data_IF_182859471675
#
_entry.id   IF_182859471675
#
_cell.length_a   1.000
_cell.length_b   1.000
_cell.length_c   1.000
_cell.angle_alpha   90.00
_cell.angle_beta   90.00
_cell.angle_gamma   90.00
#
_symmetry.space_group_name_H-M   'P 1'
#
loop_
_entity.id
_entity.type
_entity.pdbx_description
1 polymer ?
#
# COMPACT_ATOMS: atom_id res chain seq x y z
N UNK A 1 25.51 5.14 -12.18
CA UNK A 1 27.10 4.94 -12.38
C UNK A 1 27.19 5.12 -13.69
N UNK A 2 28.07 4.71 -14.16
CA UNK A 2 28.93 4.63 -15.18
C UNK A 2 30.12 5.28 -15.83
N UNK A 3 30.98 4.35 -16.46
CA UNK A 3 31.89 4.99 -17.55
C UNK A 3 31.38 5.64 -18.72
N UNK A 4 31.44 6.65 -19.07
CA UNK A 4 31.27 7.03 -20.46
C UNK A 4 32.42 6.85 -21.46
N UNK A 5 31.67 6.12 -22.83
CA UNK A 5 33.06 5.39 -23.77
C UNK A 5 34.65 6.13 -24.04
N UNK A 6 34.80 7.18 -23.59
CA UNK A 6 36.24 7.43 -23.46
C UNK A 6 36.70 7.21 -22.47
N UNK A 7 36.36 7.08 -21.20
CA UNK A 7 36.36 6.46 -19.84
C UNK A 7 37.04 5.24 -19.83
N UNK A 8 35.62 4.46 -20.47
CA UNK A 8 36.19 2.69 -21.17
C UNK A 8 37.18 2.86 -21.78
N UNK A 9 37.61 3.53 -22.78
CA UNK A 9 39.24 3.28 -23.93
C UNK A 9 39.96 3.59 -22.63
N UNK A 10 39.97 5.01 -21.90
CA UNK A 10 41.16 5.24 -21.13
C UNK A 10 41.88 3.92 -19.86
N UNK A 11 40.05 3.10 -19.69
CA UNK A 11 40.43 2.24 -18.51
C UNK A 11 41.06 1.17 -19.23
N UNK A 12 40.75 0.89 -20.24
CA UNK A 12 41.35 -0.18 -20.81
C UNK A 12 43.14 0.23 -21.57
N UNK A 13 43.16 0.99 -21.95
CA UNK A 13 44.50 1.88 -21.70
C UNK A 13 45.47 2.00 -20.91
N UNK A 14 44.86 2.02 -19.77
CA UNK A 14 46.19 2.05 -18.11
C UNK A 14 45.62 0.88 -17.76
N UNK A 15 45.16 -0.32 -18.29
CA UNK A 15 45.20 -1.86 -17.96
C UNK A 15 46.46 -2.03 -18.93
N UNK A 16 46.16 -1.71 -20.03
CA UNK A 16 47.40 -2.31 -21.11
C UNK A 16 48.76 -1.80 -20.55
N UNK A 17 49.04 -0.42 -20.26
CA UNK A 17 50.18 0.33 -20.09
C UNK A 17 51.07 -0.38 -18.61
N UNK A 18 49.95 -1.07 -17.97
CA UNK A 18 50.13 -1.45 -16.40
C UNK A 18 50.41 -3.41 -16.53
N UNK A 19 50.17 -3.96 -17.97
CA UNK A 19 50.32 -5.02 -18.41
C UNK A 19 48.96 -5.76 -17.42
N UNK A 20 48.39 -5.58 -17.46
CA UNK A 20 47.11 -5.94 -16.33
C UNK A 20 45.02 -5.97 -17.29
N UNK A 21 45.28 -6.28 -18.17
CA UNK A 21 44.23 -6.52 -18.88
C UNK A 21 43.22 -7.35 -19.13
N UNK A 22 44.10 -8.61 -18.22
CA UNK A 22 43.18 -10.15 -17.53
C UNK A 22 42.33 -9.77 -16.46
N UNK A 23 42.80 -8.77 -15.92
CA UNK A 23 42.32 -8.70 -14.84
C UNK A 23 40.90 -7.81 -14.51
N UNK A 24 40.54 -7.22 -16.15
CA UNK A 24 39.17 -6.63 -16.72
C UNK A 24 38.41 -8.00 -16.97
N UNK A 25 37.42 -8.34 -16.32
CA UNK A 25 36.98 -9.61 -16.71
C UNK A 25 35.28 -9.68 -16.85
N UNK A 26 34.71 -8.88 -16.33
CA UNK A 26 33.48 -8.25 -16.06
C UNK A 26 32.70 -7.11 -16.74
N UNK A 27 32.00 -7.07 -17.93
CA UNK A 27 31.06 -6.24 -18.28
C UNK A 27 29.94 -5.95 -17.41
N UNK A 28 29.53 -5.01 -17.12
CA UNK A 28 27.76 -4.67 -16.04
C UNK A 28 27.51 -3.16 -16.52
N UNK A 29 26.00 -3.52 -16.27
CA UNK A 29 25.35 -2.53 -16.73
C UNK A 29 23.97 -2.51 -15.90
N UNK A 30 23.33 -1.17 -15.51
CA UNK A 30 22.04 -1.65 -14.72
C UNK A 30 20.97 -0.75 -14.91
N UNK A 31 20.07 -0.75 -15.81
CA UNK A 31 18.89 0.18 -16.21
C UNK A 31 18.22 0.62 -15.81
N UNK A 32 17.54 0.18 -14.36
CA UNK A 32 16.90 0.60 -12.78
C UNK A 32 16.02 -0.95 -12.44
N UNK A 33 15.07 -0.36 -11.47
CA UNK A 33 14.33 -1.88 -10.79
C UNK A 33 13.18 -1.36 -11.71
N UNK A 34 12.36 -2.52 -11.75
CA UNK A 34 11.01 -2.50 -12.38
C UNK A 34 11.08 -1.80 -13.52
N UNK A 35 11.96 -2.83 -14.40
CA UNK A 35 11.71 -2.19 -16.09
C UNK A 35 10.07 -2.78 -16.35
N UNK A 36 8.94 -1.85 -16.75
CA UNK A 36 7.90 -2.23 -16.92
C UNK A 36 7.88 -2.46 -18.15
N UNK A 37 8.71 -2.26 -19.49
CA UNK A 37 9.10 -2.71 -21.12
C UNK A 37 9.76 -3.69 -21.15
N UNK A 38 9.69 -4.90 -21.80
CA UNK A 38 10.57 -5.59 -22.16
C UNK A 38 11.75 -4.77 -23.64
N UNK A 39 11.43 -3.31 -24.40
CA UNK A 39 11.98 -3.28 -25.35
C UNK A 39 12.71 -2.00 -24.46
N UNK A 40 12.76 -1.69 -23.58
CA UNK A 40 13.71 -0.84 -22.98
C UNK A 40 15.02 -2.38 -22.58
N UNK A 41 14.47 -3.36 -21.90
CA UNK A 41 15.71 -4.29 -21.53
C UNK A 41 16.19 -4.92 -22.54
N UNK A 42 15.53 -4.63 -23.71
CA UNK A 42 15.66 -5.24 -25.29
C UNK A 42 16.98 -4.51 -25.86
N UNK A 43 16.78 -3.11 -25.76
CA UNK A 43 17.60 -2.03 -26.02
C UNK A 43 18.94 -1.37 -24.85
N UNK A 44 18.92 -1.49 -23.85
CA UNK A 44 19.93 -2.04 -23.10
C UNK A 44 21.15 -3.29 -23.35
N UNK A 45 20.38 -4.31 -23.31
CA UNK A 45 21.48 -4.90 -23.51
C UNK A 45 21.88 -5.37 -25.18
N UNK A 46 21.21 -4.68 -25.74
CA UNK A 46 21.54 -5.01 -27.66
C UNK A 46 22.93 -3.80 -27.54
N UNK A 47 22.82 -2.59 -26.76
CA UNK A 47 23.81 -1.79 -26.56
C UNK A 47 25.29 -2.81 -25.80
N UNK A 48 24.82 -2.95 -24.49
CA UNK A 48 26.23 -3.76 -23.74
C UNK A 48 26.39 -4.87 -24.40
N UNK A 49 25.69 -5.83 -25.39
CA UNK A 49 26.86 -6.77 -26.14
C UNK A 49 27.39 -6.13 -27.26
N UNK A 50 27.00 -4.79 -27.55
CA UNK A 50 27.86 -3.73 -28.48
C UNK A 50 29.46 -4.02 -28.13
N UNK A 51 29.31 -3.04 -26.41
CA UNK A 51 30.65 -3.19 -26.05
C UNK A 51 31.18 -4.40 -25.40
N UNK A 52 30.43 -5.33 -25.03
CA UNK A 52 30.87 -6.67 -24.94
C UNK A 52 32.11 -7.04 -25.98
N UNK A 53 31.68 -6.91 -27.42
CA UNK A 53 32.02 -7.06 -28.98
C UNK A 53 33.44 -6.54 -29.11
N UNK A 54 33.36 -4.69 -28.62
CA UNK A 54 34.20 -4.07 -29.03
C UNK A 54 35.57 -4.03 -27.92
N UNK A 55 35.18 -4.39 -26.47
CA UNK A 55 35.95 -4.78 -25.34
C UNK A 55 36.82 -5.68 -25.71
N UNK A 56 36.41 -6.68 -26.46
CA UNK A 56 37.02 -7.97 -27.26
C UNK A 56 38.22 -7.67 -28.51
N UNK A 57 37.21 -6.70 -29.60
CA UNK A 57 38.38 -6.35 -30.65
C UNK A 57 40.09 -5.92 -29.46
N UNK A 58 39.25 -4.62 -28.50
CA UNK A 58 40.67 -4.32 -27.87
C UNK A 58 41.47 -5.34 -27.01
N UNK A 59 41.60 -6.83 -27.21
CA UNK A 59 42.25 -7.83 -26.51
C UNK A 59 41.68 -7.61 -25.13
N UNK A 60 40.56 -7.04 -24.41
CA UNK A 60 40.28 -7.43 -23.04
C UNK A 60 39.19 -8.74 -23.28
N UNK A 61 39.75 -9.74 -21.91
CA UNK A 61 39.05 -11.50 -22.15
C UNK A 61 37.72 -11.12 -21.07
N UNK A 62 36.59 -10.39 -21.86
CA UNK A 62 35.82 -10.32 -20.75
C UNK A 62 35.39 -11.90 -20.65
N UNK A 63 34.79 -12.20 -19.54
CA UNK A 63 34.01 -13.49 -19.12
C UNK A 63 32.84 -13.46 -18.70
N UNK A 64 32.10 -12.38 -18.06
CA UNK A 64 30.90 -12.53 -17.52
C UNK A 64 30.04 -11.15 -18.06
N UNK A 65 28.95 -11.19 -18.52
CA UNK A 65 27.96 -10.35 -19.11
C UNK A 65 26.85 -10.17 -17.76
N UNK A 66 27.04 -9.32 -17.06
CA UNK A 66 26.13 -8.69 -15.99
C UNK A 66 25.08 -7.47 -16.40
N UNK A 67 23.90 -8.01 -16.42
CA UNK A 67 22.46 -7.27 -16.96
C UNK A 67 22.58 -6.28 -15.73
N UNK A 68 23.01 -6.49 -14.57
CA UNK A 68 22.27 -5.91 -13.04
C UNK A 68 21.06 -6.30 -12.81
N UNK A 69 20.45 -5.78 -12.58
CA UNK A 69 18.38 -6.20 -11.82
C UNK A 69 17.50 -5.54 -13.11
N UNK A 70 16.45 -5.34 -12.64
CA UNK A 70 15.43 -4.56 -13.05
C UNK A 70 14.16 -5.70 -13.77
N UNK A 71 14.35 -6.93 -14.31
CA UNK A 71 13.41 -8.22 -13.85
C UNK A 71 12.40 -7.40 -12.86
N UNK A 72 11.06 -7.04 -13.57
CA UNK A 72 9.98 -6.27 -12.51
C UNK A 72 9.08 -7.59 -12.58
N UNK A 73 8.03 -7.42 -11.20
CA UNK A 73 7.80 -7.89 -10.56
C UNK A 73 6.21 -7.49 -10.81
N UNK A 74 4.63 -7.92 -11.09
CA UNK A 74 3.48 -7.84 -11.57
C UNK A 74 2.96 -8.02 -10.06
N UNK A 75 2.38 -6.54 -9.76
CA UNK A 75 1.83 -6.25 -8.37
C UNK A 75 0.36 -6.22 -8.63
N UNK A 76 0.17 -5.51 -10.04
CA UNK A 76 -1.22 -5.16 -10.19
C UNK A 76 -1.97 -6.46 -10.65
N UNK A 77 -1.31 -7.39 -11.63
CA UNK A 77 -1.83 -8.97 -12.11
C UNK A 77 -2.52 -8.45 -13.37
N UNK A 78 -2.40 -7.09 -14.01
CA UNK A 78 -2.71 -7.18 -15.19
C UNK A 78 -1.78 -7.42 -16.38
N UNK A 79 -0.66 -7.27 -15.77
CA UNK A 79 0.03 -7.51 -17.22
C UNK A 79 0.26 -6.74 -17.86
N UNK A 80 0.23 -5.53 -17.81
CA UNK A 80 0.65 -4.23 -18.63
C UNK A 80 1.97 -3.71 -18.43
N UNK A 81 2.15 -2.86 -19.44
CA UNK A 81 2.95 -1.22 -19.25
C UNK A 81 2.39 -0.30 -18.31
N UNK A 82 2.14 -0.78 -16.87
CA UNK A 82 1.95 0.08 -16.32
C UNK A 82 3.19 0.47 -14.78
N UNK A 83 3.34 1.33 -14.21
CA UNK A 83 4.31 1.84 -13.62
C UNK A 83 4.29 0.29 -12.78
N UNK A 84 3.40 -0.12 -11.81
CA UNK A 84 2.95 -1.43 -10.73
C UNK A 84 3.41 -3.18 -11.66
N UNK A 85 3.21 -2.74 -12.72
CA UNK A 85 3.05 -4.26 -13.78
C UNK A 85 4.22 -4.01 -14.58
N UNK A 86 4.64 -5.47 -15.19
CA UNK A 86 5.55 -5.70 -16.32
C UNK A 86 4.70 -6.07 -17.66
N UNK A 87 4.78 -5.67 -18.20
CA UNK A 87 4.63 -6.07 -20.28
C UNK A 87 4.90 -7.60 -20.74
N UNK A 88 6.07 -8.20 -19.98
CA UNK A 88 6.48 -9.77 -20.06
C UNK A 88 6.94 -10.10 -19.34
N UNK A 89 6.88 -12.14 -19.54
CA UNK A 89 7.23 -12.72 -18.71
C UNK A 89 8.63 -13.45 -18.35
N UNK A 90 8.97 -14.31 -17.47
CA UNK A 90 10.27 -14.42 -16.90
C UNK A 90 10.62 -15.20 -18.65
N UNK A 91 10.25 -15.98 -18.79
CA UNK A 91 10.73 -16.49 -19.99
C UNK A 91 11.23 -15.72 -21.18
N UNK A 92 10.35 -14.66 -21.64
CA UNK A 92 10.47 -13.25 -22.29
C UNK A 92 11.80 -12.37 -22.02
N UNK A 93 11.57 -12.06 -20.64
CA UNK A 93 13.03 -11.62 -20.57
C UNK A 93 14.30 -12.11 -20.42
N UNK A 94 14.09 -13.99 -20.05
CA UNK A 94 15.69 -14.32 -20.29
C UNK A 94 16.18 -14.88 -21.55
N UNK A 95 14.72 -15.02 -22.81
CA UNK A 95 14.76 -14.89 -24.21
C UNK A 95 15.63 -13.74 -24.69
N UNK A 96 14.99 -12.17 -24.53
CA UNK A 96 15.85 -10.94 -24.67
C UNK A 96 17.19 -10.89 -24.69
N UNK A 97 17.61 -11.38 -23.08
CA UNK A 97 19.00 -11.07 -22.77
C UNK A 97 19.75 -12.44 -23.39
N UNK A 98 19.68 -13.34 -23.46
CA UNK A 98 20.44 -14.45 -24.15
C UNK A 98 20.44 -14.18 -26.04
N UNK A 99 19.16 -14.11 -26.12
CA UNK A 99 19.40 -14.01 -27.50
C UNK A 99 19.92 -12.70 -28.21
N UNK A 100 20.03 -11.06 -27.72
CA UNK A 100 20.96 -10.18 -27.58
C UNK A 100 22.31 -10.40 -27.81
N UNK A 101 23.21 -11.18 -26.34
CA UNK A 101 24.31 -11.73 -26.32
C UNK A 101 24.67 -12.37 -27.19
N UNK A 102 23.77 -13.98 -27.82
CA UNK A 102 24.32 -14.76 -28.48
C UNK A 102 24.46 -14.50 -29.64
N UNK A 103 23.27 -13.27 -30.22
CA UNK A 103 23.38 -13.05 -31.83
C UNK A 103 24.85 -12.07 -32.07
N UNK A 104 25.00 -11.40 -31.02
CA UNK A 104 26.10 -10.33 -31.24
C UNK A 104 27.77 -10.94 -30.84
N UNK A 105 27.93 -12.29 -30.09
CA UNK A 105 28.91 -12.92 -29.91
C UNK A 105 28.88 -14.35 -31.73
N UNK A 106 28.16 -14.71 -31.95
CA UNK A 106 27.98 -15.39 -33.29
C UNK A 106 28.40 -14.53 -34.41
N UNK A 107 27.88 -13.64 -34.56
CA UNK A 107 28.38 -12.40 -35.76
C UNK A 107 29.37 -12.03 -35.98
N UNK A 108 30.06 -12.06 -34.74
CA UNK A 108 31.59 -11.37 -34.10
C UNK A 108 32.57 -12.90 -33.77
N UNK A 109 32.17 -14.38 -33.56
CA UNK A 109 32.90 -14.82 -33.73
C UNK A 109 33.59 -15.15 -32.35
N UNK A 110 32.87 -14.91 -31.27
CA UNK A 110 33.36 -14.47 -29.94
C UNK A 110 32.83 -15.95 -28.90
N UNK A 111 33.64 -15.84 -28.00
CA UNK A 111 32.55 -17.42 -27.08
C UNK A 111 31.50 -16.30 -26.50
N UNK A 112 30.73 -17.18 -25.69
CA UNK A 112 29.58 -17.09 -25.06
C UNK A 112 29.94 -16.87 -24.14
N UNK A 113 29.68 -15.54 -23.16
CA UNK A 113 30.81 -15.31 -22.10
C UNK A 113 29.30 -16.06 -20.97
N UNK A 114 29.39 -15.87 -19.40
CA UNK A 114 28.59 -16.51 -18.14
C UNK A 114 27.97 -15.21 -18.38
N UNK A 115 26.47 -15.43 -18.43
CA UNK A 115 25.37 -14.31 -17.99
C UNK A 115 25.19 -14.26 -16.54
N UNK A 116 24.78 -13.14 -15.77
CA UNK A 116 24.88 -12.86 -14.81
C UNK A 116 23.63 -11.60 -14.49
N UNK A 117 22.73 -11.88 -14.06
CA UNK A 117 21.74 -11.06 -13.39
C UNK A 117 21.44 -10.71 -11.83
N UNK A 118 20.82 -9.31 -11.30
CA UNK A 118 20.85 -9.31 -9.79
C UNK A 118 19.57 -9.00 -9.84
N UNK A 119 18.75 -9.75 -10.00
CA UNK A 119 17.06 -9.62 -10.49
C UNK A 119 16.74 -10.23 -7.97
N UNK A 120 16.85 -9.20 -7.69
CA UNK A 120 16.76 -9.23 -6.43
C UNK A 120 15.53 -8.83 -6.00
N UNK A 121 14.55 -7.83 -6.46
CA UNK A 121 13.20 -7.90 -6.47
C UNK A 121 12.15 -9.31 -6.76
N UNK A 122 12.62 -9.60 -8.01
CA UNK A 122 11.75 -10.80 -8.72
C UNK A 122 12.06 -11.83 -7.81
N UNK A 123 13.14 -12.67 -7.16
CA UNK A 123 13.20 -13.13 -5.74
C UNK A 123 12.67 -13.10 -4.66
N UNK A 124 12.40 -12.22 -4.26
CA UNK A 124 11.94 -11.52 -2.82
C UNK A 124 10.33 -11.13 -2.87
N UNK A 125 10.23 -10.27 -3.84
CA UNK A 125 8.40 -10.02 -3.45
C UNK A 125 7.75 -10.72 -2.89
N UNK A 126 7.18 -11.93 -3.37
CA UNK A 126 6.43 -12.59 -3.04
C UNK A 126 6.34 -13.47 -1.72
N UNK A 127 7.51 -13.69 -0.78
CA UNK A 127 7.75 -14.32 -0.03
C UNK A 127 7.62 -14.24 1.27
N UNK A 128 6.78 -12.87 1.60
CA UNK A 128 6.87 -12.16 2.89
C UNK A 128 5.13 -11.65 2.21
N UNK A 129 4.33 -11.44 3.40
CA UNK A 129 2.99 -10.59 3.73
C UNK A 129 2.81 -10.51 5.23
N UNK A 130 2.52 -9.19 4.75
CA UNK A 130 2.09 -8.51 6.56
C UNK A 130 0.72 -8.70 6.95
N UNK A 131 0.52 -9.00 8.15
CA UNK A 131 -0.74 -9.74 8.11
C UNK A 131 -1.11 -8.73 9.81
N UNK A 132 -2.06 -8.46 9.67
CA UNK A 132 -2.90 -7.61 10.63
C UNK A 132 -4.64 -7.35 10.77
N UNK A 133 -4.62 -6.94 12.03
CA UNK A 133 -6.43 -6.96 12.54
C UNK A 133 -6.73 -5.66 12.07
N UNK A 134 -8.14 -5.40 12.31
CA UNK A 134 -8.67 -3.99 12.10
C UNK A 134 -9.04 -3.94 13.29
N UNK A 135 -8.93 -2.63 14.08
CA UNK A 135 -9.01 -2.29 15.23
C UNK A 135 -10.37 -1.53 15.39
N UNK A 136 -10.73 -0.86 14.32
CA UNK A 136 -11.84 0.28 13.92
C UNK A 136 -12.28 0.20 12.99
N UNK A 137 -13.48 0.39 13.09
CA UNK A 137 -14.30 0.53 11.75
C UNK A 137 -15.67 1.49 11.54
N UNK A 138 -15.14 2.71 10.92
CA UNK A 138 -16.22 3.54 10.51
C UNK A 138 -16.95 3.50 9.91
N UNK A 139 -18.40 2.57 9.63
CA UNK A 139 -19.51 2.22 9.17
C UNK A 139 -20.69 3.23 8.83
N UNK A 140 -20.87 3.76 7.71
CA UNK A 140 -22.46 4.93 8.29
C UNK A 140 -23.44 3.66 8.35
N UNK A 141 -23.97 4.23 9.22
CA UNK A 141 -25.84 3.60 9.54
C UNK A 141 -26.87 4.45 8.69
N UNK A 142 -27.34 3.22 7.78
CA UNK A 142 -28.71 3.95 7.27
C UNK A 142 -29.71 3.89 8.10
N UNK A 143 -30.23 4.98 8.31
CA UNK A 143 -31.14 5.48 9.54
C UNK A 143 -32.40 6.30 8.62
N UNK A 144 -33.58 5.63 8.87
CA UNK A 144 -34.70 6.23 7.99
C UNK A 144 -35.20 7.79 8.67
N UNK A 145 -34.34 8.56 7.77
CA UNK A 145 -35.47 10.21 8.38
C UNK A 145 -35.95 10.09 8.48
N UNK A 146 -36.28 10.94 9.61
CA UNK A 146 -37.57 11.90 9.86
C UNK A 146 -37.79 13.41 9.41
N UNK A 147 -38.75 13.48 9.27
CA UNK A 147 -39.13 15.46 8.80
C UNK A 147 -39.08 15.72 9.57
N UNK A 148 -38.11 17.13 9.13
CA UNK A 148 -37.52 18.43 9.96
C UNK A 148 -38.76 19.17 10.69
N UNK A 149 -38.46 19.92 11.17
CA UNK A 149 -39.25 20.82 12.02
C UNK A 149 -40.06 21.97 10.84
N UNK A 150 -41.52 21.79 11.34
CA UNK A 150 -42.18 22.90 10.11
C UNK A 150 -41.69 23.94 9.88
N UNK A 151 -40.76 25.10 10.69
CA UNK A 151 -40.16 26.23 10.69
C UNK A 151 -38.63 25.97 10.61
N UNK A 152 -38.30 24.99 10.07
CA UNK A 152 -37.14 24.84 9.54
C UNK A 152 -36.64 25.24 8.25
N UNK A 153 -35.34 25.79 8.33
CA UNK A 153 -34.98 26.81 7.04
C UNK A 153 -35.19 25.99 5.60
N UNK A 154 -35.16 26.36 4.78
CA UNK A 154 -35.47 26.19 3.00
C UNK A 154 -34.94 25.17 2.58
N UNK A 155 -33.50 24.70 3.31
CA UNK A 155 -32.65 24.14 2.87
C UNK A 155 -33.12 22.69 3.39
N UNK A 156 -33.55 22.98 4.65
CA UNK A 156 -33.80 21.14 5.18
C UNK A 156 -35.08 21.13 4.57
N UNK A 157 -36.13 21.61 4.81
CA UNK A 157 -37.24 20.97 3.74
C UNK A 157 -36.92 21.06 1.84
N UNK A 158 -36.28 21.45 1.21
CA UNK A 158 -36.00 20.94 0.25
C UNK A 158 -35.25 19.63 -0.19
N UNK A 159 -34.12 19.75 1.19
CA UNK A 159 -33.56 18.00 0.78
C UNK A 159 -34.84 17.03 1.38
N UNK A 160 -35.51 17.16 2.31
CA UNK A 160 -36.79 16.37 2.48
C UNK A 160 -37.80 16.29 1.42
N UNK A 161 -38.07 17.35 1.06
CA UNK A 161 -39.13 17.49 -0.25
C UNK A 161 -38.43 16.14 -1.45
N UNK A 162 -37.15 16.37 -1.40
CA UNK A 162 -36.44 15.05 -2.43
C UNK A 162 -36.38 13.92 -2.08
N UNK A 163 -36.20 13.78 -0.75
CA UNK A 163 -36.64 12.53 -0.63
C UNK A 163 -37.80 11.80 -0.57
N UNK A 164 -39.03 13.05 -0.08
CA UNK A 164 -40.22 12.40 -0.56
C UNK A 164 -40.75 11.85 -1.73
N UNK A 165 -40.18 12.66 -2.91
CA UNK A 165 -40.13 12.57 -4.29
C UNK A 165 -39.68 11.14 -4.71
N UNK A 166 -38.45 10.77 -3.83
CA UNK A 166 -37.73 9.28 -4.12
C UNK A 166 -38.67 8.37 -3.95
N UNK A 167 -39.78 8.35 -3.18
CA UNK A 167 -40.49 7.25 -2.24
C UNK A 167 -41.87 7.30 -3.17
N UNK A 168 -41.95 8.05 -3.66
CA UNK A 168 -43.34 8.31 -4.64
C UNK A 168 -43.67 7.92 -5.81
N UNK A 169 -44.68 6.96 -6.12
CA UNK A 169 -44.39 5.99 -6.86
C UNK A 169 -45.19 7.05 -8.17
N UNK A 170 -44.21 6.88 -9.71
CA UNK A 170 -44.54 7.85 -10.40
C UNK A 170 -43.72 8.84 -11.32
N UNK A 171 -42.43 9.40 -10.19
CA UNK A 171 -41.94 10.08 -10.08
C UNK A 171 -41.18 9.87 -11.51
N UNK A 172 -40.51 10.91 -12.74
CA UNK A 172 -40.12 10.93 -13.54
C UNK A 172 -38.69 11.44 -13.62
N UNK A 173 -38.05 11.68 -12.31
CA UNK A 173 -36.90 12.60 -12.48
C UNK A 173 -35.63 11.45 -12.85
N UNK A 174 -34.27 11.66 -12.77
CA UNK A 174 -33.57 11.09 -12.97
C UNK A 174 -32.47 10.95 -11.80
N UNK A 175 -32.38 9.52 -11.26
CA UNK A 175 -31.55 9.53 -9.89
C UNK A 175 -30.02 10.33 -9.61
N UNK A 176 -29.80 10.75 -10.83
CA UNK A 176 -28.71 11.62 -10.94
C UNK A 176 -28.86 13.22 -10.67
N UNK A 177 -29.98 13.46 -10.88
CA UNK A 177 -30.68 15.00 -10.30
C UNK A 177 -31.08 15.19 -9.05
N UNK A 178 -31.55 13.97 -8.26
CA UNK A 178 -32.04 13.92 -7.11
C UNK A 178 -30.61 14.11 -6.02
N UNK A 179 -29.61 13.37 -6.88
CA UNK A 179 -28.38 13.28 -5.96
C UNK A 179 -27.40 15.02 -6.02
N UNK A 180 -27.63 15.22 -7.59
CA UNK A 180 -27.12 16.72 -7.33
C UNK A 180 -27.87 18.08 -6.76
N UNK A 181 -29.35 17.60 -6.72
CA UNK A 181 -29.69 18.25 -5.35
C UNK A 181 -29.85 18.22 -4.25
N UNK A 182 -29.95 16.90 -3.97
CA UNK A 182 -29.15 16.75 -2.47
C UNK A 182 -27.57 17.28 -2.07
N UNK A 183 -26.79 17.34 -3.29
CA UNK A 183 -25.57 17.44 -2.89
C UNK A 183 -25.15 19.45 -2.76
N UNK A 184 -25.74 19.94 -3.62
CA UNK A 184 -25.98 21.31 -3.36
C UNK A 184 -26.48 21.90 -2.38
N UNK A 185 -27.93 21.24 -1.47
CA UNK A 185 -28.10 21.61 -0.43
C UNK A 185 -27.50 21.05 0.54
N UNK A 186 -27.17 20.26 0.67
CA UNK A 186 -26.02 19.99 1.79
C UNK A 186 -25.05 20.73 1.86
N UNK A 187 -24.78 21.22 1.23
CA UNK A 187 -23.59 22.52 0.45
C UNK A 187 -23.77 23.83 1.03
N UNK A 188 -25.16 23.71 0.70
CA UNK A 188 -25.68 25.09 1.06
C UNK A 188 -25.72 25.07 2.76
N UNK A 189 -25.59 24.64 3.51
CA UNK A 189 -26.50 24.23 4.59
C UNK A 189 -24.91 24.09 5.49
N UNK A 190 -23.57 23.43 5.07
CA UNK A 190 -22.15 23.42 5.55
C UNK A 190 -21.50 25.08 5.49
N UNK A 191 -22.02 25.43 4.00
CA UNK A 191 -21.65 27.07 3.78
C UNK A 191 -22.37 27.85 5.20
N UNK A 192 -24.00 27.93 4.88
CA UNK A 192 -24.51 28.54 6.32
C UNK A 192 -24.01 28.35 7.57
N UNK A 193 -23.69 27.00 8.36
CA UNK A 193 -23.14 26.43 8.86
C UNK A 193 -21.87 27.30 9.70
N UNK A 194 -21.32 27.39 9.00
CA UNK A 194 -20.02 27.79 8.71
C UNK A 194 -20.16 29.76 9.14
N UNK A 195 -20.86 30.07 8.88
CA UNK A 195 -21.44 31.42 8.58
C UNK A 195 -22.64 32.14 9.36
N UNK A 196 -22.76 30.85 10.57
CA UNK A 196 -23.53 30.57 11.81
C UNK A 196 -25.36 30.65 11.77
N UNK A 197 -25.79 30.18 10.29
CA UNK A 197 -26.90 30.39 10.23
C UNK A 197 -27.79 29.61 10.24
N UNK A 198 -27.17 28.46 10.73
CA UNK A 198 -27.39 26.51 11.17
C UNK A 198 -26.59 26.69 11.89
N UNK A 199 -27.92 25.48 13.13
CA UNK A 199 -27.71 25.07 14.52
C UNK A 199 -26.51 23.91 14.06
N UNK A 200 -26.04 22.71 14.74
CA UNK A 200 -25.34 21.89 14.85
C UNK A 200 -26.37 20.45 14.63
N UNK A 201 -27.80 20.74 15.35
CA UNK A 201 -28.77 19.77 14.90
C UNK A 201 -28.95 19.89 13.48
N UNK A 202 -29.56 21.03 13.15
CA UNK A 202 -29.75 20.56 11.61
C UNK A 202 -28.46 20.35 10.51
N UNK A 203 -27.13 21.15 10.93
CA UNK A 203 -26.21 20.29 10.31
C UNK A 203 -26.20 18.90 10.05
N UNK A 204 -26.12 18.11 11.39
CA UNK A 204 -26.13 16.61 11.20
C UNK A 204 -27.53 15.84 11.23
N UNK A 205 -28.65 16.68 10.86
CA UNK A 205 -30.10 15.80 10.10
C UNK A 205 -29.60 15.78 8.90
N UNK A 206 -28.86 16.99 8.21
CA UNK A 206 -28.93 17.48 6.76
C UNK A 206 -27.84 16.03 6.73
N UNK A 207 -27.08 15.86 7.04
CA UNK A 207 -25.45 14.90 6.70
C UNK A 207 -26.26 13.37 6.51
N UNK A 208 -26.78 12.89 7.96
CA UNK A 208 -27.48 11.66 7.81
C UNK A 208 -28.64 11.36 6.69
N UNK A 209 -29.53 12.73 6.71
CA UNK A 209 -30.53 12.56 5.35
C UNK A 209 -29.92 12.38 4.04
N UNK A 210 -28.56 13.28 3.67
CA UNK A 210 -27.96 13.14 2.46
C UNK A 210 -27.18 11.38 2.29
N UNK A 211 -26.60 10.90 3.49
CA UNK A 211 -26.25 9.70 3.73
C UNK A 211 -27.16 8.65 2.95
N UNK A 212 -28.71 8.61 3.85
CA UNK A 212 -29.79 7.83 3.80
C UNK A 212 -30.20 7.74 1.95
N UNK A 213 -30.38 9.30 1.24
CA UNK A 213 -30.15 9.32 0.01
C UNK A 213 -29.29 8.60 -0.97
N UNK A 214 -27.86 8.77 -0.38
CA UNK A 214 -26.98 8.20 -1.26
C UNK A 214 -27.38 6.73 -1.31
N UNK A 215 -27.79 5.91 -0.24
CA UNK A 215 -27.74 4.54 0.25
C UNK A 215 -29.09 4.12 -0.65
N UNK A 216 -30.28 4.85 -0.86
CA UNK A 216 -31.51 4.86 -1.74
C UNK A 216 -31.13 4.64 -3.42
N UNK A 217 -29.99 5.80 -3.53
CA UNK A 217 -29.67 6.04 -5.04
C UNK A 217 -28.93 4.85 -5.30
N UNK A 218 -28.10 4.02 -4.49
CA UNK A 218 -26.77 3.13 -4.95
C UNK A 218 -27.64 1.55 -5.14
N UNK A 219 -28.92 1.53 -4.34
CA UNK A 219 -29.64 0.61 -4.58
C UNK A 219 -30.14 0.22 -6.08
N UNK A 220 -30.92 1.75 -6.93
CA UNK A 220 -31.05 1.63 -7.70
C UNK A 220 -30.44 2.23 -8.75
N UNK A 221 -29.17 2.02 -9.12
CA UNK A 221 -28.23 2.28 -10.01
C UNK A 221 -27.95 0.82 -10.71
N UNK A 222 -28.26 0.66 -11.96
CA UNK A 222 -28.00 -0.41 -12.80
C UNK A 222 -26.22 -0.31 -13.50
N UNK A 223 -25.24 -1.11 -12.95
CA UNK A 223 -24.18 -0.79 -13.48
C UNK A 223 -24.28 -0.98 -14.65
N UNK A 224 -25.16 -1.80 -15.70
CA UNK A 224 -25.02 -1.90 -17.40
C UNK A 224 -25.27 -0.70 -17.60
N UNK A 225 -25.77 0.21 -17.21
CA UNK A 225 -26.00 1.74 -17.71
C UNK A 225 -25.17 2.28 -17.85
N UNK A 226 -24.70 2.67 -18.53
CA UNK A 226 -23.15 3.59 -18.76
C UNK A 226 -23.31 5.29 -18.24
N UNK A 227 -24.50 5.45 -18.06
CA UNK A 227 -24.68 6.91 -17.18
C UNK A 227 -24.65 6.95 -15.64
N UNK A 228 -25.15 5.64 -15.39
CA UNK A 228 -24.81 5.20 -13.97
C UNK A 228 -23.73 4.66 -13.35
N UNK A 229 -22.71 4.30 -14.10
CA UNK A 229 -21.43 3.59 -13.78
C UNK A 229 -20.50 5.22 -13.26
N UNK A 230 -20.11 6.56 -13.13
CA UNK A 230 -19.31 7.16 -13.16
C UNK A 230 -19.98 7.84 -11.19
N UNK A 231 -21.40 7.18 -11.13
CA UNK A 231 -22.33 7.80 -9.69
C UNK A 231 -22.27 6.71 -8.99
N UNK A 232 -21.79 5.04 -9.32
CA UNK A 232 -21.35 4.39 -8.75
C UNK A 232 -20.05 4.37 -8.41
N UNK A 233 -19.35 4.40 -8.87
CA UNK A 233 -17.85 4.74 -8.65
C UNK A 233 -17.96 6.21 -7.42
N UNK A 234 -18.44 6.90 -7.58
CA UNK A 234 -18.73 7.88 -6.52
C UNK A 234 -19.03 8.04 -5.68
N UNK A 235 -20.27 6.93 -5.56
CA UNK A 235 -21.18 6.48 -3.94
C UNK A 235 -20.16 5.29 -3.99
N UNK A 236 -19.37 4.64 -4.32
CA UNK A 236 -18.44 3.78 -3.84
C UNK A 236 -17.75 3.88 -3.04
N UNK A 237 -16.95 5.29 -3.07
CA UNK A 237 -16.23 5.92 -2.48
C UNK A 237 -16.54 6.60 -0.82
N UNK A 238 -17.44 7.63 -1.61
CA UNK A 238 -18.54 7.91 -0.50
C UNK A 238 -18.79 7.11 0.62
N UNK A 239 -19.56 5.96 0.47
CA UNK A 239 -20.21 5.16 1.07
C UNK A 239 -19.39 3.75 1.25
N UNK A 240 -17.85 3.90 1.01
CA UNK A 240 -17.00 2.71 1.96
C UNK A 240 -17.11 2.87 3.35
N UNK A 241 -16.94 1.54 3.67
CA UNK A 241 -16.69 1.32 5.11
C UNK A 241 -14.87 2.24 5.80
N UNK A 242 -14.98 2.77 6.29
CA UNK A 242 -13.00 2.89 6.94
C UNK A 242 -12.45 1.86 7.96
N UNK A 243 -11.73 0.95 7.86
CA UNK A 243 -11.30 0.47 8.73
C UNK A 243 -9.76 1.01 9.20
N UNK A 244 -9.81 1.38 10.20
CA UNK A 244 -8.12 1.26 10.67
C UNK A 244 -7.66 -0.19 11.24
N UNK A 245 -6.36 -0.27 10.77
CA UNK A 245 -5.54 -1.30 10.84
C UNK A 245 -4.42 -1.31 11.49
N UNK A 246 -4.56 -2.18 12.20
CA UNK A 246 -3.48 -2.22 13.68
C UNK A 246 -1.82 -2.19 12.70
N UNK A 247 -1.21 -1.41 12.06
CA UNK A 247 -0.11 -1.52 11.53
C UNK A 247 0.31 -0.03 11.42
N UNK A 248 1.83 0.38 10.73
CA UNK A 248 1.99 1.75 10.11
C UNK A 248 2.25 1.48 8.44
N UNK A 249 2.14 2.01 7.94
CA UNK A 249 2.38 2.13 6.75
C UNK A 249 3.63 2.51 6.35
N UNK A 250 4.24 3.53 7.02
CA UNK A 250 5.53 4.46 7.06
C UNK A 250 7.06 2.95 7.42
N UNK A 251 6.28 2.45 8.23
CA UNK A 251 6.68 1.21 8.82
C UNK A 251 6.99 -0.02 7.95
N UNK A 252 5.79 -0.64 7.62
CA UNK A 252 5.81 -1.55 6.72
C UNK A 252 5.80 -1.88 4.96
N UNK A 253 5.30 -0.64 4.66
CA UNK A 253 4.90 -0.43 3.41
C UNK A 253 5.72 1.10 2.78
N UNK A 254 6.68 1.61 3.43
CA UNK A 254 7.18 2.65 2.65
C UNK A 254 7.07 3.25 1.30
N UNK A 255 7.23 1.48 0.27
CA UNK A 255 7.14 1.96 -1.24
C UNK A 255 6.17 2.82 -1.33
N UNK A 256 5.16 2.24 -0.70
CA UNK A 256 3.28 3.39 -1.01
C UNK A 256 3.67 4.27 -0.91
N UNK A 257 3.87 5.03 0.17
CA UNK A 257 3.88 6.31 0.66
C UNK A 257 4.73 7.08 -0.45
N UNK A 258 6.23 6.79 -0.66
CA UNK A 258 7.45 7.03 -1.56
C UNK A 258 7.15 6.81 -2.56
N UNK A 259 6.54 6.13 -3.49
CA UNK A 259 6.15 6.37 -5.03
C UNK A 259 5.17 5.68 -5.52
N UNK A 260 3.86 6.10 -4.19
CA UNK A 260 2.84 5.09 -5.11
C UNK A 260 2.53 4.29 -5.37
N UNK A 261 3.56 2.77 -4.42
CA UNK A 261 3.64 1.21 -4.88
C UNK A 261 2.41 0.75 -5.03
N UNK A 262 1.57 -0.19 -5.76
CA UNK A 262 0.88 -0.62 -5.53
C UNK A 262 1.29 -2.05 -4.93
N UNK A 263 0.46 -2.67 -3.71
CA UNK A 263 0.48 -4.28 -2.95
C UNK A 263 -1.03 -4.48 -2.92
N UNK A 264 -1.30 -6.27 -3.38
CA UNK A 264 -2.69 -6.87 -3.59
C UNK A 264 -2.63 -7.18 -1.59
N UNK A 265 -4.08 -6.12 -1.04
CA UNK A 265 -4.71 -6.11 -0.38
C UNK A 265 -5.45 -7.05 0.01
N UNK A 266 -5.69 -7.62 1.13
CA UNK A 266 -7.93 -8.82 0.63
C UNK A 266 -7.78 -8.75 2.24
N UNK A 267 -8.90 -9.61 2.63
CA UNK A 267 -9.55 -10.07 4.01
C UNK A 267 -8.46 -11.33 3.43
N UNK A 268 -8.36 -12.04 4.53
CA UNK A 268 -8.23 -13.64 4.59
C UNK A 268 -8.80 -14.54 4.61
N UNK A 269 -10.45 -14.39 4.19
CA UNK A 269 -11.11 -15.11 5.01
C UNK A 269 -12.61 -14.43 3.85
N UNK A 270 -13.60 -15.26 3.41
CA UNK A 270 -15.21 -14.91 2.90
C UNK A 270 -14.68 -14.92 1.57
N UNK A 271 -13.19 -14.70 0.97
CA UNK A 271 -13.13 -14.58 -0.25
C UNK A 271 -13.78 -15.63 -1.47
N UNK A 272 -14.97 -16.30 -1.23
CA UNK A 272 -15.76 -17.08 -1.75
C UNK A 272 -16.61 -16.66 -2.26
N UNK A 273 -16.85 -15.42 -1.70
CA UNK A 273 -18.62 -14.71 -1.66
C UNK A 273 -18.39 -13.50 -2.51
N UNK A 274 -19.00 -13.01 -2.84
CA UNK A 274 -19.19 -11.82 -3.52
C UNK A 274 -19.06 -10.55 -3.32
N UNK A 275 -18.34 -9.31 -3.55
CA UNK A 275 -18.09 -8.31 -2.28
C UNK A 275 -19.36 -7.56 -2.38
N UNK A 276 -19.89 -7.55 -1.31
CA UNK A 276 -21.09 -6.91 -0.68
C UNK A 276 -20.53 -5.27 -0.47
N UNK A 277 -19.47 -4.85 0.01
CA UNK A 277 -19.26 -3.57 0.07
C UNK A 277 -17.69 -3.10 -0.47
N UNK A 278 -17.36 -2.07 -0.33
CA UNK A 278 -16.10 -1.15 -0.47
C UNK A 278 -15.88 -0.73 0.88
N UNK A 279 -14.52 -0.72 1.12
CA UNK A 279 -13.91 0.07 2.42
C UNK A 279 -12.13 0.73 1.63
N UNK A 280 -12.16 1.49 3.06
CA UNK A 280 -10.65 2.38 2.33
C UNK A 280 -10.10 1.87 3.89
N UNK A 281 -8.56 1.58 3.05
CA UNK A 281 -7.83 0.83 4.84
C UNK A 281 -7.08 2.24 5.21
N UNK A 282 -6.95 2.66 6.20
CA UNK A 282 -5.87 3.24 7.06
C UNK A 282 -5.72 2.86 8.21
N UNK A 283 -4.02 3.11 8.46
CA UNK A 283 -3.45 2.75 9.19
C UNK A 283 -3.69 3.37 10.62
N UNK A 284 -2.97 2.84 11.57
CA UNK A 284 -3.34 3.88 13.25
C UNK A 284 -2.06 4.65 13.51
N UNK A 285 -1.61 5.15 12.36
CA UNK A 285 -0.73 6.72 12.62
C UNK A 285 -1.48 8.17 12.75
N UNK A 286 -1.01 8.85 13.08
CA UNK A 286 -2.43 10.28 13.36
C UNK A 286 -2.25 11.13 11.93
N UNK A 287 -0.77 10.57 10.97
CA UNK A 287 -1.15 11.14 9.74
C UNK A 287 -1.94 10.73 8.96
N UNK A 288 -2.53 11.72 8.09
CA UNK A 288 -3.39 11.23 6.98
C UNK A 288 -2.87 11.14 5.77
N UNK A 289 -1.22 10.84 5.85
CA UNK A 289 -0.96 9.85 4.54
C UNK A 289 -1.16 8.34 4.87
N UNK A 290 -1.02 8.42 5.83
CA UNK A 290 -0.93 7.14 6.83
C UNK A 290 -2.47 5.73 5.91
N UNK A 291 -2.41 5.90 4.71
CA UNK A 291 -4.01 5.36 3.84
C UNK A 291 -3.31 4.55 2.71
N UNK A 292 -4.54 3.71 2.36
CA UNK A 292 -3.88 3.14 1.03
C UNK A 292 -4.77 3.62 -0.19
N UNK A 293 -4.19 4.14 -0.96
CA UNK A 293 -5.23 4.98 -2.07
C UNK A 293 -5.54 4.43 -3.33
N UNK A 294 -5.10 3.02 -3.08
CA UNK A 294 -5.19 2.41 -4.60
C UNK A 294 -5.07 1.05 -4.64
N UNK A 295 -6.11 0.29 -4.85
CA UNK A 295 -6.35 -1.06 -4.47
C UNK A 295 -6.47 -2.49 -5.70
N UNK A 296 -6.64 -3.16 -5.78
CA UNK A 296 -6.45 -4.19 -6.98
C UNK A 296 -7.59 -4.61 -6.78
N UNK A 297 -8.21 -4.26 -8.10
CA UNK A 297 -9.94 -4.87 -8.63
C UNK A 297 -10.00 -5.46 -10.00
N UNK A 298 -9.85 -6.77 -9.97
CA UNK A 298 -9.46 -7.35 -11.14
C UNK A 298 -9.14 -7.09 -12.52
N UNK A 299 -9.96 -6.32 -13.11
CA UNK A 299 -9.50 -5.58 -14.64
C UNK A 299 -8.32 -4.35 -14.37
N UNK A 300 -8.61 -3.90 -13.42
CA UNK A 300 -7.64 -2.48 -12.89
C UNK A 300 -7.33 -2.31 -11.36
N UNK A 301 -7.29 -0.86 -11.40
CA UNK A 301 -7.20 -0.51 -10.33
C UNK A 301 -8.43 0.72 -9.45
N UNK A 302 -8.33 0.61 -8.05
CA UNK A 302 -9.70 1.52 -7.78
C UNK A 302 -9.81 1.94 -6.64
N UNK A 303 -9.74 2.55 -6.36
CA UNK A 303 -10.03 4.24 -4.70
C UNK A 303 -10.60 3.56 -4.07
N UNK A 304 -10.93 2.23 -3.90
CA UNK A 304 -11.26 1.78 -2.85
C UNK A 304 -11.30 -0.04 -2.92
N UNK A 305 -11.04 -0.77 -1.97
CA UNK A 305 -10.91 -2.44 -1.83
C UNK A 305 -12.55 -3.06 -1.30
N UNK A 306 -12.80 -3.59 -2.69
CA UNK A 306 -13.72 -4.86 -2.55
C UNK A 306 -13.85 -5.48 -1.30
N UNK A 307 -14.90 -5.47 -0.35
CA UNK A 307 -15.09 -6.57 1.08
C UNK A 307 -16.07 -7.40 0.71
N UNK A 308 -16.37 -8.45 1.26
CA UNK A 308 -17.55 -9.82 1.73
C UNK A 308 -18.03 -9.14 2.57
N UNK A 309 -19.22 -9.05 2.98
CA UNK A 309 -19.93 -9.10 4.34
C UNK A 309 -19.53 -9.38 5.34
N UNK A 310 -19.11 -8.52 6.12
CA UNK A 310 -18.58 -9.08 7.56
C UNK A 310 -19.02 -8.30 9.06
N UNK A 311 -18.82 -8.98 9.91
CA UNK A 311 -19.25 -8.10 11.16
C UNK A 311 -18.51 -7.62 11.30
N UNK A 312 -19.10 -5.98 11.62
CA UNK A 312 -17.88 -5.00 11.65
C UNK A 312 -17.43 -5.04 13.33
N UNK A 313 -18.18 -5.73 14.52
CA UNK A 313 -17.80 -6.01 15.70
C UNK A 313 -16.59 -6.94 16.06
N UNK A 314 -17.03 -8.26 14.43
CA UNK A 314 -15.55 -8.95 14.43
C UNK A 314 -15.44 -8.66 12.88
N UNK A 315 -14.37 -8.24 12.98
CA UNK A 315 -14.18 -8.19 11.26
C UNK A 315 -12.95 -9.00 11.02
N UNK A 316 -12.72 -9.16 9.56
CA UNK A 316 -11.65 -10.48 9.26
C UNK A 316 -10.17 -10.01 9.27
N UNK A 317 -9.11 -10.79 9.82
CA UNK A 317 -7.39 -10.11 9.24
C UNK A 317 -7.32 -10.05 7.87
N UNK A 318 -6.62 -8.32 7.52
CA UNK A 318 -6.04 -8.56 6.67
C UNK A 318 -4.73 -8.82 6.10
N UNK A 319 -4.14 -9.33 5.00
CA UNK A 319 -3.15 -9.88 4.50
C UNK A 319 -2.46 -8.39 2.93
N UNK A 320 -1.61 -7.89 3.57
CA UNK A 320 -0.32 -7.18 2.24
C UNK A 320 -0.10 -8.13 1.41
N UNK A 321 0.10 -8.55 0.65
CA UNK A 321 0.88 -9.60 -0.09
C UNK A 321 2.37 -8.35 -1.04
N UNK A 322 2.77 -9.29 -1.36
CA UNK A 322 4.09 -8.88 -2.04
C UNK A 322 5.28 -7.60 -1.20
N UNK A 323 4.99 -7.33 -0.12
CA UNK A 323 5.76 -6.71 0.62
C UNK A 323 7.27 -7.27 0.72
N UNK A 324 7.78 -8.59 0.33
CA UNK A 324 9.18 -9.05 0.59
C UNK A 324 10.30 -8.46 0.07
N UNK A 325 10.37 -6.70 -0.61
CA UNK A 325 11.39 -6.42 -1.31
C UNK A 325 11.18 -5.07 -1.00
N UNK A 326 12.54 -4.48 -0.66
CA UNK A 326 12.72 -3.55 0.15
C UNK A 326 11.96 -2.59 1.10
N UNK A 327 11.09 -3.23 1.61
CA UNK A 327 9.84 -2.76 2.63
C UNK A 327 10.64 -2.71 3.84
N UNK A 328 11.22 -4.13 4.44
CA UNK A 328 11.49 -4.32 5.77
C UNK A 328 12.52 -3.64 6.04
N UNK A 329 13.58 -3.33 5.27
CA UNK A 329 14.42 -2.07 5.67
C UNK A 329 14.40 -0.60 5.66
N UNK A 330 13.51 -0.53 4.65
CA UNK A 330 13.36 1.04 4.23
C UNK A 330 12.25 1.60 5.37
N UNK A 331 11.06 0.65 6.28
CA UNK A 331 10.32 1.10 7.05
C UNK A 331 11.01 2.17 7.89
N UNK A 332 10.35 3.53 8.11
CA UNK A 332 10.66 4.27 9.40
C UNK A 332 10.02 4.09 10.53
N UNK A 333 10.41 4.86 11.68
CA UNK A 333 9.82 4.86 12.78
C UNK A 333 8.57 6.11 13.54
N UNK A 334 7.93 6.26 12.12
CA UNK A 334 6.60 6.95 12.36
C UNK A 334 6.19 7.16 13.34
N UNK A 335 5.86 7.96 14.58
CA UNK A 335 4.95 8.56 16.22
C UNK A 335 5.66 7.29 16.80
N UNK A 336 6.79 6.59 16.23
CA UNK A 336 7.32 5.69 17.28
C UNK A 336 7.44 4.46 17.10
N UNK A 337 6.56 3.88 16.09
CA UNK A 337 5.73 2.14 15.89
C UNK A 337 7.34 1.70 15.17
N UNK A 338 7.86 0.84 15.93
CA UNK A 338 8.48 0.15 15.60
C UNK A 338 8.71 -0.97 14.74
N UNK A 339 9.79 -1.73 14.54
CA UNK A 339 9.83 -2.95 13.75
C UNK A 339 8.55 -4.09 14.03
N UNK A 340 8.06 -4.54 13.53
CA UNK A 340 6.97 -5.94 13.33
C UNK A 340 7.68 -6.83 13.56
N UNK A 341 6.62 -7.40 14.56
CA UNK A 341 7.05 -9.52 14.59
C UNK A 341 7.31 -9.82 13.53
N UNK A 342 7.96 -10.90 13.24
CA UNK A 342 8.38 -11.55 12.05
C UNK A 342 8.67 -13.11 12.28
N UNK A 343 7.61 -13.69 11.17
CA UNK A 343 7.82 -15.12 11.85
C UNK A 343 8.44 -15.98 10.57
N UNK A 344 9.00 -17.18 10.73
CA UNK A 344 9.41 -17.94 9.36
C UNK A 344 8.42 -19.33 9.58
N UNK A 345 7.99 -19.50 8.14
CA UNK A 345 6.66 -20.44 7.75
C UNK A 345 7.13 -21.41 7.21
N UNK A 346 7.39 -22.85 7.64
CA UNK A 346 7.93 -23.94 6.80
C UNK A 346 6.44 -24.65 6.50
N UNK A 347 6.35 -25.38 5.17
CA UNK A 347 5.22 -26.38 4.90
C UNK A 347 5.73 -27.48 4.05
N UNK A 348 5.70 -28.55 4.89
CA UNK A 348 6.12 -30.08 4.58
C UNK A 348 5.32 -30.98 3.70
N UNK A 349 5.89 -31.41 2.75
CA UNK A 349 5.29 -32.72 2.34
C UNK A 349 4.31 -33.74 2.78
N UNK A 350 4.34 -33.67 4.05
CA UNK A 350 3.36 -34.37 4.68
C UNK A 350 2.62 -33.48 5.45
N UNK A 351 2.42 -32.50 5.14
CA UNK A 351 1.45 -31.48 5.67
C UNK A 351 1.54 -30.76 6.66
N UNK A 352 2.84 -31.02 7.76
CA UNK A 352 3.34 -30.41 8.77
C UNK A 352 3.93 -28.95 9.03
N UNK A 353 3.20 -27.87 9.16
CA UNK A 353 3.59 -26.49 9.55
C UNK A 353 4.53 -26.32 10.53
N UNK A 354 5.72 -25.94 10.40
CA UNK A 354 6.62 -25.11 11.57
C UNK A 354 6.41 -23.91 11.21
N UNK A 355 6.03 -23.00 12.51
CA UNK A 355 6.41 -21.76 12.42
C UNK A 355 7.47 -21.35 14.12
N UNK A 356 8.98 -20.50 13.50
CA UNK A 356 10.14 -19.75 14.00
C UNK A 356 10.00 -18.77 14.24
N UNK A 357 9.81 -18.60 15.25
CA UNK A 357 10.22 -16.70 15.64
C UNK A 357 11.53 -16.52 14.93
N UNK A 358 11.60 -14.99 13.76
CA UNK A 358 11.95 -14.81 13.17
C UNK A 358 13.23 -13.49 13.71
N UNK A 359 11.83 -12.33 14.46
CA UNK A 359 12.18 -11.20 14.85
C UNK A 359 11.18 -10.96 15.57
N UNK A 360 11.12 -10.53 17.04
CA UNK A 360 10.11 -10.47 18.16
C UNK A 360 9.46 -8.95 17.79
N UNK A 361 10.01 -8.34 16.98
CA UNK A 361 9.45 -6.61 16.41
C UNK A 361 10.04 -5.94 18.25
N UNK A 362 9.57 -4.32 17.65
CA UNK A 362 10.32 -3.48 18.79
C UNK A 362 9.26 -3.15 19.93
N UNK A 363 9.60 -3.20 21.53
CA UNK A 363 8.55 -3.06 22.30
C UNK A 363 9.14 -0.83 22.46
N UNK A 364 7.69 -0.60 23.36
CA UNK A 364 8.13 1.15 23.31
C UNK A 364 9.42 1.45 24.36
N UNK A 365 10.33 0.74 24.68
CA UNK A 365 11.26 0.69 25.55
C UNK A 365 12.39 0.67 24.52
N UNK A 366 12.49 0.12 23.11
CA UNK A 366 13.15 0.01 22.52
C UNK A 366 13.26 1.61 21.77
N UNK A 367 12.38 2.06 21.60
CA UNK A 367 11.68 3.16 20.57
C UNK A 367 12.07 4.81 21.47
N UNK A 368 12.14 4.29 22.48
CA UNK A 368 12.51 5.31 23.75
C UNK A 368 13.76 5.96 23.81
N UNK A 369 14.62 4.41 24.05
CA UNK A 369 16.02 3.98 23.50
C UNK A 369 16.94 5.16 22.38
N UNK A 370 15.81 4.80 21.02
CA UNK A 370 16.40 5.36 19.75
C UNK A 370 16.32 6.96 19.89
N UNK A 371 15.15 7.46 20.74
CA UNK A 371 15.86 8.78 20.75
C UNK A 371 16.04 9.47 22.44
N UNK A 372 16.89 8.72 22.77
CA UNK A 372 18.64 8.44 23.58
C UNK A 372 17.40 8.92 24.98
N UNK A 373 16.31 8.22 25.33
CA UNK A 373 15.38 8.16 26.53
C UNK A 373 15.94 6.30 27.47
N UNK A 374 16.49 6.40 28.71
CA UNK A 374 16.47 5.66 29.10
C UNK A 374 15.17 4.76 29.89
N UNK A 375 14.63 4.03 29.77
CA UNK A 375 13.39 3.18 30.11
C UNK A 375 13.50 2.77 32.02
N UNK A 376 14.42 2.57 32.04
CA UNK A 376 15.08 2.24 33.60
C UNK A 376 14.93 3.61 34.56
N UNK A 377 15.62 5.21 34.24
CA UNK A 377 15.35 5.65 34.53
C UNK A 377 14.18 6.59 34.80
N UNK A 378 13.59 6.05 33.42
CA UNK A 378 11.98 6.23 33.36
C UNK A 378 11.03 5.71 33.88
N UNK A 379 10.99 4.58 34.39
CA UNK A 379 10.51 3.99 35.87
C UNK A 379 11.12 4.59 36.82
N UNK A 380 11.85 4.54 37.30
CA UNK A 380 12.25 5.39 38.47
C UNK A 380 11.73 6.36 38.77
N UNK A 381 11.49 7.48 38.04
CA UNK A 381 11.07 8.83 37.72
C UNK A 381 9.48 8.55 38.16
N UNK A 382 8.68 7.83 37.50
CA UNK A 382 7.32 7.30 37.29
C UNK A 382 7.22 7.02 38.31
N UNK A 383 7.91 5.97 39.26
CA UNK A 383 7.65 5.56 40.74
C UNK A 383 7.64 6.42 41.88
N UNK A 384 8.24 7.67 41.90
CA UNK A 384 8.88 8.67 42.70
C UNK A 384 7.69 9.56 42.69
N UNK A 385 6.82 9.68 41.37
CA UNK A 385 5.91 10.67 41.28
C UNK A 385 4.50 9.68 42.18
N UNK A 386 4.63 8.74 41.66
CA UNK A 386 3.37 7.95 42.38
C UNK A 386 3.33 7.72 43.57
N UNK A 387 4.59 7.75 44.14
CA UNK A 387 4.70 7.56 45.61
C UNK A 387 4.26 8.92 46.16
N UNK A 388 4.19 10.38 45.64
CA UNK A 388 3.60 11.48 45.93
C UNK A 388 2.21 11.74 45.64
N UNK A 389 1.37 10.62 45.21
CA UNK A 389 0.04 11.00 45.24
C UNK A 389 -0.64 10.45 46.14
N UNK A 390 -1.67 11.06 46.67
CA UNK A 390 -2.53 10.65 47.73
C UNK A 390 -3.51 9.76 47.59
N UNK A 391 -3.16 8.77 46.62
CA UNK A 391 -4.10 7.41 46.14
C UNK A 391 -3.43 6.52 47.36
N UNK A 392 -4.35 5.32 47.30
CA UNK A 392 -3.94 4.42 47.91
C UNK A 392 -2.69 3.32 47.35
N UNK A 393 -2.19 2.91 48.66
CA UNK A 393 -0.92 2.15 47.89
C UNK A 393 -1.46 0.81 47.02
N UNK A 394 -2.69 0.36 46.94
CA UNK A 394 -3.38 -0.67 46.12
C UNK A 394 -2.95 -0.21 44.44
N UNK A 395 -3.66 1.61 44.59
CA UNK A 395 -3.68 1.52 42.86
C UNK A 395 -2.35 2.16 42.89
N UNK A 396 -1.62 3.06 44.06
CA UNK A 396 -0.01 2.90 43.52
C UNK A 396 0.38 2.00 42.76
N UNK A 397 0.33 0.44 43.45
CA UNK A 397 0.62 -0.68 43.28
C UNK A 397 0.16 -0.87 41.36
N UNK A 398 -1.08 -0.35 41.63
CA UNK A 398 -1.93 -0.81 39.99
C UNK A 398 -0.92 -0.11 38.90
N UNK A 399 -0.49 1.13 39.30
CA UNK A 399 -0.38 2.35 38.32
C UNK A 399 1.22 1.63 37.67
N UNK A 400 2.11 1.11 38.73
CA UNK A 400 3.22 0.96 38.34
C UNK A 400 3.20 -0.19 37.76
N UNK A 401 2.17 -1.06 37.53
CA UNK A 401 2.17 -2.20 36.92
C UNK A 401 1.72 -1.97 35.66
N UNK A 402 0.68 -1.19 35.59
CA UNK A 402 0.47 -0.59 34.21
C UNK A 402 1.40 0.03 32.75
N UNK A 403 1.74 1.11 34.18
CA UNK A 403 2.89 1.55 33.27
C UNK A 403 4.29 0.74 32.80
N UNK A 404 4.68 -0.01 33.89
CA UNK A 404 5.81 -0.98 32.98
C UNK A 404 5.39 -1.97 32.50
N UNK A 405 4.30 -2.40 31.97
CA UNK A 405 3.65 -3.08 31.17
C UNK A 405 3.22 -2.30 29.70
N UNK A 406 2.94 -1.34 29.26
CA UNK A 406 2.75 -0.68 28.30
C UNK A 406 4.36 0.01 28.14
N UNK A 407 5.20 0.22 28.96
CA UNK A 407 6.76 0.32 28.97
C UNK A 407 7.32 -0.29 27.85
N UNK A 408 7.27 -1.39 28.29
CA UNK A 408 8.02 -2.91 27.98
C UNK A 408 7.36 -3.84 27.09
N UNK A 409 6.13 -2.74 26.47
CA UNK A 409 4.83 -3.53 25.45
C UNK A 409 5.44 -3.43 24.08
N UNK A 410 4.47 -4.22 23.29
CA UNK A 410 4.48 -3.80 22.20
C UNK A 410 4.67 -2.35 21.60
N UNK A 411 4.84 -2.25 20.21
CA UNK A 411 4.70 -0.65 20.10
C UNK A 411 2.99 -0.43 19.09
N UNK A 412 2.48 -1.39 19.13
CA UNK A 412 1.36 -1.55 18.22
C UNK A 412 0.06 -1.65 19.22
N UNK A 413 -1.32 -1.53 18.31
CA UNK A 413 -2.27 -1.31 19.62
C UNK A 413 -2.41 -3.03 20.28
N UNK A 414 -3.44 -3.07 21.55
CA UNK A 414 -4.37 -4.18 21.37
C UNK A 414 -5.86 -4.21 20.86
N UNK A 415 -6.24 -5.45 21.01
CA UNK A 415 -7.99 -5.40 20.50
C UNK A 415 -8.21 -4.87 21.53
N UNK A 416 -9.74 -3.78 21.55
CA UNK A 416 -10.63 -3.15 22.38
C UNK A 416 -12.14 -3.96 22.62
#
# INVERSE_FOLDING_TARGET
FGLAATQVLQLVETLREAGRLDSLQLLHFHLGSQMANIRDIATGVRESARFYVELHKLGVNIQCFDVGGGLGVDYEGTRSQSDCSVNYGLNEYANNIIWAIGDACEENGLPHPTVITESGRAVTAHHTVLVSNIIGVERNEYTVPTAPAEDAPRALQSMWETWQEMHEPGTRRSLREWLHDSQMDLHDIHIGYSSGTFSLQERAWAEQLYLSMCHEVQKQLDPQNRAHRPIIDELQERMADKMYVNFSLFQSMPDAWGIDQLFPVLPLEGLDQVPERRAVLLDITCDSDGAIDHYIDGDGIATTMPMPEYDPENPPMLGFFMVGAYQEILGNMHNLFGDTEAVDVFVFPDGSVEVELSDEGDTVADMLQYVQLDPKTLLTQFRDQVKKTDLDAELQQQFLEEFEAGLYGYTYLEDE
#
